data_IF_396092309917
#
_entry.id   IF_396092309917
#
_cell.length_a   1.000
_cell.length_b   1.000
_cell.length_c   1.000
_cell.angle_alpha   90.00
_cell.angle_beta   90.00
_cell.angle_gamma   90.00
#
_symmetry.space_group_name_H-M   'P 1'
#
loop_
_entity.id
_entity.type
_entity.pdbx_description
1 polymer ?
#
# COMPACT_ATOMS: atom_id res chain seq x y z
N UNK A 1 -0.32 3.22 12.36
CA UNK A 1 -0.16 4.67 10.94
C UNK A 1 0.14 5.25 10.94
N UNK A 2 1.17 5.89 10.74
CA UNK A 2 2.33 7.15 11.26
C UNK A 2 1.61 8.32 10.53
N UNK A 3 0.69 9.20 11.95
CA UNK A 3 -0.07 10.45 10.69
C UNK A 3 0.97 12.07 11.28
N UNK A 4 1.03 12.84 10.27
CA UNK A 4 1.17 14.31 10.88
C UNK A 4 0.19 15.56 10.52
N UNK A 5 -0.16 15.50 11.55
CA UNK A 5 -1.48 16.85 11.96
C UNK A 5 -0.43 18.40 11.53
N UNK A 6 -1.30 18.96 10.54
CA UNK A 6 -0.50 20.76 10.19
C UNK A 6 -1.87 21.31 10.53
N UNK A 7 -1.65 22.22 11.43
CA UNK A 7 -2.79 23.36 11.71
C UNK A 7 -2.15 24.79 11.50
N UNK A 8 -2.95 25.83 11.26
CA UNK A 8 -2.85 27.01 10.50
C UNK A 8 -3.42 27.89 11.47
N UNK A 9 -4.48 27.72 12.23
CA UNK A 9 -4.64 28.95 13.34
C UNK A 9 -4.40 28.20 14.75
N UNK A 10 -4.81 29.22 16.03
CA UNK A 10 -5.12 28.94 17.55
C UNK A 10 -5.86 27.51 17.42
N UNK A 11 -6.97 27.80 17.16
CA UNK A 11 -8.52 26.74 17.70
C UNK A 11 -7.42 25.77 16.65
N UNK A 12 -7.26 25.59 15.69
CA UNK A 12 -6.34 24.07 15.41
C UNK A 12 -5.40 23.72 15.72
N UNK A 13 -4.23 24.34 16.66
CA UNK A 13 -3.90 23.79 17.51
C UNK A 13 -4.40 23.27 18.53
N UNK A 14 -5.51 23.60 19.45
CA UNK A 14 -6.03 23.78 20.13
C UNK A 14 -6.87 21.47 19.83
N UNK A 15 -7.95 21.93 18.73
CA UNK A 15 -8.28 20.36 18.14
C UNK A 15 -6.81 19.65 18.04
N UNK A 16 -5.70 19.85 17.29
CA UNK A 16 -4.53 19.27 17.38
C UNK A 16 -4.28 18.22 18.56
N UNK A 17 -4.12 18.84 19.54
CA UNK A 17 -3.90 18.48 20.92
C UNK A 17 -5.07 17.83 21.52
N UNK A 18 -6.50 18.44 20.79
CA UNK A 18 -7.50 17.03 21.45
C UNK A 18 -7.28 15.75 20.80
N UNK A 19 -7.03 15.62 19.62
CA UNK A 19 -7.12 14.69 18.32
C UNK A 19 -5.39 14.14 19.24
N UNK A 20 -4.63 14.27 19.49
CA UNK A 20 -3.78 13.59 20.07
C UNK A 20 -4.04 13.22 21.45
N UNK A 21 -4.66 13.83 22.05
CA UNK A 21 -5.17 12.96 23.53
C UNK A 21 -6.38 11.94 23.15
N UNK A 22 -6.88 12.12 22.10
CA UNK A 22 -7.91 10.99 21.21
C UNK A 22 -7.31 9.95 21.03
N UNK A 23 -6.56 9.49 20.67
CA UNK A 23 -5.66 8.95 20.51
C UNK A 23 -4.48 8.15 21.54
N UNK A 24 -4.15 8.60 22.41
CA UNK A 24 -3.30 8.24 23.78
C UNK A 24 -3.68 6.85 23.81
N UNK A 25 -2.45 6.05 23.64
CA UNK A 25 -2.79 4.54 23.91
C UNK A 25 -2.07 3.92 22.36
N UNK A 26 -1.96 4.69 21.68
CA UNK A 26 -1.09 3.81 20.21
C UNK A 26 0.14 4.87 20.56
N UNK A 27 1.31 4.46 20.36
CA UNK A 27 2.83 4.59 20.89
C UNK A 27 2.86 6.35 20.16
N UNK A 28 3.27 6.94 20.77
CA UNK A 28 3.70 8.86 20.83
C UNK A 28 4.43 8.50 19.57
N UNK A 29 4.93 7.85 18.82
CA UNK A 29 5.58 8.32 17.44
C UNK A 29 4.86 7.91 16.39
N UNK A 30 3.34 7.39 16.28
CA UNK A 30 2.86 7.93 15.37
C UNK A 30 2.13 9.10 15.03
N UNK A 31 1.79 9.71 15.98
CA UNK A 31 1.04 10.95 15.50
C UNK A 31 1.81 12.18 16.14
N UNK A 32 2.36 13.16 15.14
CA UNK A 32 3.23 14.17 15.12
C UNK A 32 2.55 15.69 14.64
N UNK A 33 2.26 16.01 15.23
CA UNK A 33 1.92 17.87 15.31
C UNK A 33 2.70 18.97 14.79
N UNK A 34 2.29 19.84 13.79
CA UNK A 34 2.77 21.04 13.61
C UNK A 34 2.05 21.68 13.29
N UNK A 35 2.69 22.97 13.07
CA UNK A 35 1.82 24.02 13.15
C UNK A 35 3.04 25.26 12.06
N UNK A 36 2.00 25.92 11.38
CA UNK A 36 1.81 27.35 10.59
C UNK A 36 1.25 28.83 11.33
N UNK A 37 0.96 28.59 12.58
CA UNK A 37 0.40 29.78 13.46
C UNK A 37 1.71 30.75 13.73
N UNK A 38 1.45 31.84 12.96
CA UNK A 38 2.72 32.77 13.39
C UNK A 38 2.44 33.50 14.74
N UNK A 39 1.15 33.29 14.96
CA UNK A 39 0.66 34.20 16.32
C UNK A 39 0.58 32.86 17.60
N UNK A 40 1.37 31.96 16.98
CA UNK A 40 1.29 30.68 18.34
C UNK A 40 2.15 30.97 19.74
N UNK A 41 3.68 31.47 19.46
CA UNK A 41 4.53 31.67 20.26
C UNK A 41 3.51 32.72 21.00
N UNK A 42 2.92 34.15 20.76
CA UNK A 42 2.82 35.29 21.79
C UNK A 42 1.40 34.61 22.39
N UNK A 43 0.57 34.42 21.80
CA UNK A 43 -1.15 33.96 22.09
C UNK A 43 -0.69 32.81 23.17
N UNK A 44 -0.15 31.67 23.03
CA UNK A 44 -0.38 30.43 23.60
C UNK A 44 0.66 30.97 25.32
N UNK A 45 1.45 32.38 25.28
CA UNK A 45 2.03 32.78 26.49
C UNK A 45 1.00 33.48 27.21
N UNK A 46 0.57 34.04 26.83
CA UNK A 46 -0.75 34.62 27.52
C UNK A 46 -1.84 33.54 28.05
N UNK A 47 -2.57 32.70 27.32
CA UNK A 47 -3.07 31.87 27.86
C UNK A 47 -2.64 30.49 28.57
N UNK A 48 -1.68 30.96 29.80
CA UNK A 48 -1.08 29.49 30.06
C UNK A 48 -0.52 28.59 29.79
N UNK A 49 -0.63 28.46 28.53
CA UNK A 49 0.19 27.71 27.49
C UNK A 49 1.91 27.96 27.41
N UNK A 50 2.45 27.62 28.32
CA UNK A 50 3.79 28.09 29.06
C UNK A 50 4.75 27.46 27.37
N UNK A 51 5.96 27.95 27.34
CA UNK A 51 7.18 27.42 26.09
C UNK A 51 7.20 25.75 26.65
N UNK A 52 7.33 25.89 27.83
CA UNK A 52 7.76 24.32 28.61
C UNK A 52 6.10 23.32 27.94
N UNK A 53 4.88 23.66 28.44
CA UNK A 53 4.15 22.53 27.83
C UNK A 53 3.83 22.49 26.17
N UNK A 54 4.23 23.70 25.36
CA UNK A 54 4.58 23.11 24.04
C UNK A 54 5.53 22.33 23.41
N UNK A 55 6.50 22.57 24.50
CA UNK A 55 7.74 21.21 23.92
C UNK A 55 7.57 19.76 24.67
N UNK A 56 6.69 19.69 25.54
CA UNK A 56 5.86 18.36 26.38
C UNK A 56 4.54 17.74 25.29
N UNK A 57 4.18 19.25 24.51
CA UNK A 57 2.93 18.50 23.63
C UNK A 57 3.28 17.71 22.33
N UNK A 58 4.66 18.06 21.70
CA UNK A 58 5.46 17.43 20.69
C UNK A 58 4.79 18.55 19.70
N UNK A 59 4.46 19.41 19.47
CA UNK A 59 4.16 20.52 18.79
C UNK A 59 5.45 21.22 17.97
N UNK A 60 5.70 21.22 16.79
CA UNK A 60 6.53 21.71 16.02
C UNK A 60 6.29 22.72 14.76
N UNK A 61 7.14 24.00 15.52
CA UNK A 61 7.05 24.99 13.89
C UNK A 61 7.57 24.41 12.95
N UNK A 62 6.64 25.01 11.77
CA UNK A 62 7.48 24.70 10.33
C UNK A 62 7.50 26.67 9.75
N UNK A 63 8.75 26.32 9.84
CA UNK A 63 9.16 27.31 9.50
C UNK A 63 9.40 27.34 7.93
N UNK A 64 10.11 26.45 7.40
CA UNK A 64 9.65 26.57 5.54
C UNK A 64 8.74 26.16 4.88
N UNK A 65 8.63 26.68 3.69
CA UNK A 65 6.91 26.72 2.92
C UNK A 65 6.14 25.68 2.80
N UNK A 66 4.97 25.80 2.91
CA UNK A 66 4.28 24.81 3.40
C UNK A 66 4.08 23.29 2.51
N UNK A 67 4.51 23.29 0.99
CA UNK A 67 4.64 22.58 0.19
C UNK A 67 5.94 21.68 -0.14
N UNK A 68 6.92 22.73 0.73
CA UNK A 68 7.96 21.46 1.24
C UNK A 68 8.02 20.40 2.26
N UNK A 69 7.44 21.36 3.14
CA UNK A 69 7.28 20.29 4.14
C UNK A 69 6.36 19.47 3.72
N UNK A 70 5.07 19.33 3.04
CA UNK A 70 4.29 18.66 2.43
C UNK A 70 5.18 17.17 1.80
N UNK A 71 6.24 17.70 0.97
CA UNK A 71 6.70 17.45 0.00
C UNK A 71 7.54 15.99 1.08
N UNK A 72 8.52 16.79 2.07
CA UNK A 72 8.95 15.74 3.33
C UNK A 72 8.37 14.90 3.81
N UNK A 73 6.93 15.33 4.05
CA UNK A 73 5.68 14.30 4.84
C UNK A 73 5.61 13.14 4.15
N UNK A 74 5.12 13.13 2.87
CA UNK A 74 4.63 12.51 1.70
C UNK A 74 5.78 11.22 1.17
N UNK A 75 7.66 11.94 1.05
CA UNK A 75 8.60 10.96 1.15
C UNK A 75 8.57 10.05 2.48
N UNK A 76 8.27 10.84 3.42
CA UNK A 76 8.64 10.01 4.36
C UNK A 76 7.02 8.87 4.59
N UNK A 77 6.10 8.66 3.73
CA UNK A 77 5.08 7.96 3.68
C UNK A 77 3.97 8.09 4.83
N UNK A 78 4.36 9.30 5.21
CA UNK A 78 3.01 9.89 6.23
C UNK A 78 1.98 9.92 5.77
N UNK A 79 0.56 9.91 6.65
CA UNK A 79 -0.71 10.13 6.43
C UNK A 79 -0.53 11.44 6.65
N UNK A 80 -0.97 12.69 5.94
CA UNK A 80 -1.57 13.71 6.43
C UNK A 80 -3.20 14.52 6.73
N UNK A 81 -3.33 14.95 8.00
CA UNK A 81 -4.43 15.57 8.18
C UNK A 81 -3.77 17.29 8.66
N UNK A 82 -4.56 18.04 7.71
CA UNK A 82 -4.53 19.53 7.61
C UNK A 82 -5.95 20.08 8.24
N UNK A 83 -5.64 20.99 9.37
CA UNK A 83 -6.58 21.39 10.36
C UNK A 83 -7.02 22.73 9.70
N UNK A 84 -7.71 23.01 8.53
CA UNK A 84 -7.94 24.07 8.02
C UNK A 84 -8.78 24.11 6.73
N UNK A 85 -8.30 25.04 5.41
CA UNK A 85 -9.12 24.99 4.40
C UNK A 85 -8.57 24.04 3.22
N UNK A 86 -9.54 23.05 2.51
CA UNK A 86 -9.19 22.59 2.28
C UNK A 86 -8.14 22.69 0.61
N UNK A 87 -8.38 24.20 0.48
CA UNK A 87 -7.81 24.63 -0.66
C UNK A 87 -6.24 24.93 0.03
N UNK A 88 -5.97 24.61 1.29
CA UNK A 88 -4.62 24.74 1.39
C UNK A 88 -4.05 23.35 1.30
N UNK A 89 -4.77 22.33 1.82
CA UNK A 89 -4.03 20.71 1.41
C UNK A 89 -3.84 20.72 0.15
N UNK A 90 -4.91 21.07 -1.08
CA UNK A 90 -4.88 20.67 -2.52
C UNK A 90 -3.81 21.32 -3.18
N UNK A 91 -3.80 22.62 -2.99
CA UNK A 91 -2.19 23.34 -3.74
C UNK A 91 -1.14 22.65 -2.83
N UNK A 92 -0.81 22.58 -1.62
CA UNK A 92 0.13 21.60 -1.13
C UNK A 92 1.03 20.38 -1.33
N UNK A 93 -0.13 19.34 -1.92
CA UNK A 93 -0.06 18.33 -2.27
C UNK A 93 0.20 18.18 -3.99
N UNK A 94 -0.19 18.62 -4.58
CA UNK A 94 -0.45 19.23 -5.82
C UNK A 94 1.18 18.75 -7.06
N UNK A 95 1.68 19.29 -6.07
CA UNK A 95 3.61 18.89 -6.95
C UNK A 95 3.78 17.40 -6.93
N UNK A 96 3.11 16.70 -5.83
CA UNK A 96 3.65 15.63 -5.20
C UNK A 96 3.28 14.35 -5.67
N UNK A 97 1.31 14.68 -6.36
CA UNK A 97 1.22 13.95 -6.88
C UNK A 97 1.20 12.98 -7.81
N UNK A 98 1.13 11.33 -7.42
CA UNK A 98 1.60 10.41 -8.37
C UNK A 98 0.30 9.29 -9.20
N UNK A 99 -0.03 8.54 -8.58
CA UNK A 99 -1.05 7.50 -8.82
C UNK A 99 -1.73 7.19 -7.28
N UNK A 100 -3.27 6.91 -7.59
CA UNK A 100 -4.16 6.39 -6.65
C UNK A 100 -3.52 5.01 -5.78
N UNK A 101 -2.72 4.24 -6.41
CA UNK A 101 -1.86 3.18 -5.17
C UNK A 101 -1.08 3.34 -4.74
N UNK A 102 0.15 4.73 -4.81
CA UNK A 102 1.17 4.99 -4.09
C UNK A 102 1.05 6.21 -3.49
N UNK A 103 0.25 7.35 -3.60
CA UNK A 103 0.02 8.31 -2.97
C UNK A 103 -0.81 8.10 -1.66
N UNK A 104 -0.20 8.94 -0.52
CA UNK A 104 0.05 8.81 0.96
C UNK A 104 -2.13 9.47 1.37
N UNK A 105 -2.17 8.61 2.26
CA UNK A 105 -3.67 8.91 2.78
C UNK A 105 -3.65 10.79 3.46
N UNK A 106 -4.28 11.33 2.60
CA UNK A 106 -4.60 12.77 3.16
C UNK A 106 -6.09 13.36 3.32
N UNK A 107 -6.22 13.83 4.81
CA UNK A 107 -7.37 14.42 4.92
C UNK A 107 -7.54 15.68 5.31
N UNK A 108 -8.51 16.54 5.45
CA UNK A 108 -8.80 18.14 5.78
C UNK A 108 -9.79 17.69 6.78
N UNK A 109 -9.90 18.83 8.30
CA UNK A 109 -10.59 18.87 8.94
C UNK A 109 -10.95 20.40 9.00
N UNK A 110 -11.77 20.98 9.56
CA UNK A 110 -12.14 21.84 9.70
C UNK A 110 -12.23 22.80 10.80
N UNK A 111 -11.64 23.62 11.41
CA UNK A 111 -11.03 24.36 12.71
C UNK A 111 -11.96 23.71 13.85
N UNK A 112 -13.23 23.92 13.49
CA UNK A 112 -13.84 23.14 14.37
C UNK A 112 -13.79 21.56 15.05
N UNK A 113 -13.80 20.93 13.98
CA UNK A 113 -13.85 19.32 13.69
C UNK A 113 -14.76 18.87 14.27
N UNK A 114 -16.10 19.56 13.38
CA UNK A 114 -16.94 18.85 12.79
C UNK A 114 -16.85 18.05 11.62
N UNK A 115 -15.96 18.50 10.88
CA UNK A 115 -15.99 17.21 9.24
C UNK A 115 -15.01 16.79 9.31
N UNK A 116 -14.76 15.43 8.85
CA UNK A 116 -12.85 15.16 8.17
C UNK A 116 -13.71 14.45 7.04
N UNK A 117 -13.11 15.36 6.22
CA UNK A 117 -12.92 14.89 4.53
C UNK A 117 -11.29 14.29 4.00
N UNK A 118 -11.57 13.13 3.38
CA UNK A 118 -10.59 12.75 3.07
C UNK A 118 -10.43 13.13 1.45
N UNK A 119 -9.31 12.86 1.11
CA UNK A 119 -8.55 14.05 -0.16
C UNK A 119 -8.39 13.38 -1.12
N UNK A 120 -7.52 12.31 -0.80
CA UNK A 120 -6.42 11.64 -1.40
C UNK A 120 -6.43 10.16 -0.73
N UNK A 121 -6.14 9.05 -1.84
CA UNK A 121 -5.94 8.10 -1.24
C UNK A 121 -7.31 7.39 -0.54
N UNK A 122 -8.21 7.50 -0.47
CA UNK A 122 -9.56 7.06 -0.30
C UNK A 122 -9.48 5.33 0.69
N UNK A 123 -9.39 4.98 -0.35
CA UNK A 123 -9.79 3.00 -0.26
C UNK A 123 -7.96 2.50 -0.39
N UNK A 124 -7.02 2.43 -1.42
CA UNK A 124 -5.50 1.34 -1.06
C UNK A 124 -4.76 2.40 0.02
N UNK A 125 -5.05 3.78 0.18
CA UNK A 125 -4.18 4.71 1.31
C UNK A 125 -4.79 4.35 2.12
N UNK A 126 -6.13 3.85 2.56
CA UNK A 126 -6.72 4.05 3.93
C UNK A 126 -7.22 5.65 4.82
N UNK A 127 -7.51 6.72 3.50
CA UNK A 127 -7.93 8.24 4.41
C UNK A 127 -9.36 7.65 4.16
N UNK A 128 -10.29 6.73 3.86
CA UNK A 128 -11.53 7.00 4.19
C UNK A 128 -11.57 6.12 5.60
N UNK A 129 -11.30 5.07 5.58
CA UNK A 129 -10.49 4.20 7.45
C UNK A 129 -10.16 5.55 8.41
N UNK A 130 -9.26 5.59 7.87
CA UNK A 130 -8.44 7.26 8.70
C UNK A 130 -9.86 8.08 9.04
N UNK A 131 -10.29 8.31 8.37
CA UNK A 131 -11.63 9.88 8.41
C UNK A 131 -12.67 8.95 9.37
N UNK A 132 -13.53 7.76 9.14
CA UNK A 132 -14.17 7.19 10.39
C UNK A 132 -13.92 7.20 11.39
N UNK A 133 -12.14 6.47 11.71
CA UNK A 133 -11.77 6.62 12.72
C UNK A 133 -11.40 7.87 13.73
N UNK A 134 -10.80 9.20 13.04
CA UNK A 134 -10.74 10.09 13.09
C UNK A 134 -12.46 10.57 13.58
N UNK A 135 -13.46 10.38 12.89
CA UNK A 135 -14.64 10.99 13.28
C UNK A 135 -15.75 10.34 14.15
N UNK A 136 -15.16 8.95 14.79
CA UNK A 136 -15.92 8.17 15.96
C UNK A 136 -14.65 8.62 17.08
N UNK A 137 -13.70 9.02 17.00
CA UNK A 137 -13.22 9.43 18.37
C UNK A 137 -13.38 11.00 18.72
N UNK A 138 -13.50 11.92 17.60
CA UNK A 138 -13.43 13.47 17.96
C UNK A 138 -15.19 13.49 18.10
N UNK A 139 -16.31 12.75 17.83
CA UNK A 139 -17.62 13.28 17.44
C UNK A 139 -18.15 14.03 16.15
N UNK A 140 -16.92 13.32 15.33
CA UNK A 140 -17.03 14.81 13.90
C UNK A 140 -17.99 13.76 12.79
N UNK A 141 -18.11 14.51 11.98
CA UNK A 141 -18.77 13.62 10.66
C UNK A 141 -17.41 13.36 9.41
N UNK A 142 -17.57 12.14 8.78
CA UNK A 142 -16.45 11.91 8.04
C UNK A 142 -17.52 11.92 6.72
N UNK A 143 -16.65 12.72 5.28
CA UNK A 143 -17.44 13.01 4.52
C UNK A 143 -16.75 12.10 3.71
N UNK A 144 -17.28 11.37 3.40
CA UNK A 144 -17.09 10.25 2.13
C UNK A 144 -17.61 10.15 1.00
N UNK A 145 -16.82 10.34 -0.55
CA UNK A 145 -17.27 10.70 -1.50
C UNK A 145 -16.87 9.40 -2.83
N UNK A 146 -16.24 8.31 -2.21
CA UNK A 146 -15.85 7.29 -2.91
C UNK A 146 -17.49 6.75 -3.25
N UNK A 147 -18.04 6.84 -4.68
CA UNK A 147 -18.75 5.63 -5.20
C UNK A 147 -18.43 4.36 -4.80
N UNK A 148 -17.90 3.46 -4.70
CA UNK A 148 -18.48 2.54 -4.40
C UNK A 148 -18.18 2.41 -2.67
N UNK A 149 -17.85 3.35 -1.63
CA UNK A 149 -18.08 3.20 -0.14
C UNK A 149 -19.76 3.46 -0.17
N UNK A 150 -20.06 4.75 -1.12
CA UNK A 150 -21.34 5.19 -0.63
C UNK A 150 -22.28 3.75 -1.07
N UNK A 151 -21.93 3.69 -2.18
CA UNK A 151 -23.55 1.85 -2.69
C UNK A 151 -22.57 0.59 -2.22
N UNK A 152 -22.03 0.94 -1.33
CA UNK A 152 -21.59 -0.82 -0.43
C UNK A 152 -21.00 -1.76 -1.27
N UNK A 153 -20.43 -1.41 -2.59
CA UNK A 153 -20.24 -2.23 -4.02
C UNK A 153 -18.82 -2.99 -3.01
N UNK A 154 -18.72 -3.65 -3.25
CA UNK A 154 -17.32 -4.61 -3.62
C UNK A 154 -16.02 -3.53 -4.25
N UNK A 155 -14.79 -3.36 -3.28
CA UNK A 155 -13.83 -2.56 -3.76
C UNK A 155 -12.93 -3.30 -3.99
N UNK A 156 -11.99 -4.06 -5.43
CA UNK A 156 -11.31 -4.74 -5.36
C UNK A 156 -9.81 -4.32 -5.26
N UNK A 157 -9.60 -3.04 -4.95
CA UNK A 157 -8.44 -3.10 -4.65
C UNK A 157 -8.01 -2.82 -3.33
N UNK A 158 -9.17 -2.35 -2.35
CA UNK A 158 -9.10 -2.92 -1.17
C UNK A 158 -9.32 -4.13 -0.68
N UNK A 159 -10.06 -4.99 -1.72
CA UNK A 159 -9.46 -6.43 -1.37
C UNK A 159 -8.32 -6.96 -1.55
N UNK A 160 -7.28 -6.56 -2.77
CA UNK A 160 -6.02 -7.04 -2.86
C UNK A 160 -5.22 -5.77 -1.88
N UNK A 161 -5.27 -5.18 -1.56
CA UNK A 161 -4.57 -4.51 -0.28
C UNK A 161 -4.77 -5.59 0.97
N UNK A 162 -5.76 -5.60 1.61
CA UNK A 162 -6.05 -6.43 2.40
C UNK A 162 -5.29 -7.83 2.34
N UNK A 163 -5.57 -8.29 1.11
CA UNK A 163 -5.17 -9.94 1.04
C UNK A 163 -3.85 -10.42 0.37
N UNK A 164 -2.83 -8.79 1.08
CA UNK A 164 -1.59 -8.67 0.04
C UNK A 164 -1.66 -9.21 -1.17
N UNK A 165 -2.07 -8.61 -2.07
CA UNK A 165 -2.01 -9.15 -3.55
C UNK A 165 -1.67 -7.76 -4.24
N UNK A 166 -0.47 -8.18 -5.22
CA UNK A 166 0.15 -6.98 -6.30
C UNK A 166 -0.95 -7.03 -7.30
N UNK A 167 -1.27 -5.72 -7.53
CA UNK A 167 -1.97 -5.30 -8.83
C UNK A 167 -1.24 -5.48 -10.34
N UNK A 168 -1.78 -6.11 -11.09
CA UNK A 168 -0.38 -6.57 -12.36
C UNK A 168 -1.03 -5.01 -13.19
N UNK A 169 -2.42 -5.35 -13.69
CA UNK A 169 -3.15 -4.04 -14.47
C UNK A 169 -3.66 -3.24 -14.13
N UNK A 170 -3.14 -1.94 -13.79
CA UNK A 170 -4.02 -0.79 -12.75
C UNK A 170 -5.21 -0.06 -13.36
N UNK A 171 -5.15 -0.43 -14.58
CA UNK A 171 -6.68 -0.24 -15.44
C UNK A 171 -7.73 -0.84 -15.22
N UNK A 172 -7.09 -1.95 -14.91
CA UNK A 172 -8.23 -3.09 -14.82
C UNK A 172 -9.22 -2.86 -13.33
N UNK A 173 -8.88 -1.96 -12.53
CA UNK A 173 -9.65 -1.49 -11.28
C UNK A 173 -10.71 -0.87 -11.43
N UNK A 174 -10.99 0.11 -12.36
CA UNK A 174 -11.62 0.81 -13.19
C UNK A 174 -12.49 0.56 -13.66
N UNK A 175 -11.96 -0.76 -14.25
CA UNK A 175 -12.97 -1.50 -15.20
C UNK A 175 -14.17 -2.73 -14.08
N UNK A 176 -13.24 -2.99 -13.31
CA UNK A 176 -14.36 -4.07 -12.72
C UNK A 176 -15.13 -2.87 -11.92
N UNK A 177 -14.75 -2.15 -10.76
CA UNK A 177 -15.57 -1.27 -10.38
C UNK A 177 -16.67 -0.58 -11.01
N UNK A 178 -16.55 0.04 -12.48
CA UNK A 178 -17.70 0.34 -13.33
C UNK A 178 -18.57 -1.07 -13.47
N UNK A 179 -18.40 -2.10 -13.90
CA UNK A 179 -19.11 -2.92 -13.94
C UNK A 179 -20.63 -3.48 -12.66
N UNK A 180 -19.03 -3.30 -11.74
CA UNK A 180 -19.81 -3.74 -10.31
C UNK A 180 -21.05 -2.48 -9.89
N UNK A 181 -20.77 -1.44 -10.29
CA UNK A 181 -21.24 0.42 -9.99
C UNK A 181 -22.39 0.11 -11.12
N UNK A 182 -22.42 -0.55 -12.02
CA UNK A 182 -23.73 -0.64 -13.20
C UNK A 182 -24.53 -1.98 -12.89
N UNK A 183 -24.10 -2.58 -11.55
CA UNK A 183 -24.94 -3.83 -11.48
C UNK A 183 -24.66 -5.27 -12.20
N UNK A 184 -23.90 -5.37 -12.88
CA UNK A 184 -23.09 -6.32 -13.41
C UNK A 184 -22.14 -7.22 -12.81
N UNK A 185 -22.62 -8.71 -13.04
CA UNK A 185 -22.05 -9.72 -12.55
C UNK A 185 -20.35 -9.63 -12.97
N UNK A 186 -19.35 -10.14 -11.88
CA UNK A 186 -18.04 -9.93 -12.27
C UNK A 186 -17.55 -11.33 -11.75
N UNK A 187 -16.93 -11.98 -12.74
CA UNK A 187 -16.08 -13.12 -12.75
C UNK A 187 -15.40 -13.00 -11.87
N UNK A 188 -14.65 -14.18 -10.88
CA UNK A 188 -13.35 -14.04 -10.34
C UNK A 188 -12.72 -15.39 -10.26
N UNK A 189 -11.50 -16.00 -10.29
CA UNK A 189 -11.24 -17.02 -9.95
C UNK A 189 -9.94 -16.99 -8.97
N UNK A 190 -10.06 -17.57 -7.95
CA UNK A 190 -9.06 -17.85 -6.99
C UNK A 190 -8.23 -19.24 -7.35
N UNK A 191 -6.72 -19.44 -6.94
CA UNK A 191 -5.77 -20.38 -7.32
C UNK A 191 -6.50 -21.51 -6.10
N UNK A 192 -7.16 -22.52 -6.37
CA UNK A 192 -7.55 -23.48 -5.64
C UNK A 192 -7.05 -23.98 -4.26
N UNK A 193 -7.53 -23.76 -3.19
CA UNK A 193 -7.13 -23.98 -1.97
C UNK A 193 -6.64 -22.67 -1.20
N UNK A 194 -6.74 -21.77 -2.20
CA UNK A 194 -6.42 -20.52 -1.56
C UNK A 194 -7.55 -19.63 -1.20
N UNK A 195 -8.46 -19.73 -1.31
CA UNK A 195 -9.77 -19.26 -0.95
C UNK A 195 -10.09 -19.77 0.63
N UNK A 196 -10.11 -18.45 1.68
CA UNK A 196 -10.13 -19.13 3.16
C UNK A 196 -12.05 -19.14 3.09
N UNK A 197 -12.58 -20.26 3.80
CA UNK A 197 -13.93 -20.17 3.88
C UNK A 197 -14.55 -19.55 5.06
N UNK A 198 -15.38 -18.53 4.99
CA UNK A 198 -15.98 -18.27 6.52
C UNK A 198 -15.86 -19.51 7.15
N UNK A 199 -15.86 -18.92 8.24
CA UNK A 199 -16.23 -20.22 9.80
C UNK A 199 -17.60 -20.58 9.31
N UNK A 200 -17.70 -22.25 9.02
CA UNK A 200 -18.67 -22.84 8.77
C UNK A 200 -19.26 -23.00 10.17
N UNK A 201 -20.42 -23.10 10.65
CA UNK A 201 -21.41 -23.77 11.95
C UNK A 201 -21.67 -24.89 11.82
N UNK A 202 -21.28 -25.66 12.44
CA UNK A 202 -21.26 -27.19 12.53
C UNK A 202 -22.31 -27.47 11.83
N UNK A 203 -23.08 -28.07 11.01
CA UNK A 203 -23.57 -29.18 10.54
C UNK A 203 -23.48 -30.31 9.83
N UNK A 204 -23.20 -31.29 9.88
CA UNK A 204 -23.27 -32.31 9.30
C UNK A 204 -22.28 -32.67 8.28
N UNK A 205 -21.46 -33.19 7.90
CA UNK A 205 -20.29 -33.84 7.48
C UNK A 205 -20.44 -34.24 5.77
N UNK A 206 -20.47 -32.75 4.93
CA UNK A 206 -20.16 -32.61 3.73
C UNK A 206 -20.13 -30.73 3.70
N UNK A 207 -18.10 -30.97 3.54
CA UNK A 207 -18.11 -29.53 3.29
C UNK A 207 -18.02 -28.75 2.19
N UNK A 208 -19.45 -27.53 1.73
CA UNK A 208 -19.63 -27.23 0.78
C UNK A 208 -19.41 -25.49 1.32
N UNK A 209 -18.81 -25.02 0.37
CA UNK A 209 -18.45 -23.73 0.49
C UNK A 209 -19.81 -22.55 0.63
N UNK A 210 -19.84 -22.12 2.11
CA UNK A 210 -21.00 -20.94 2.12
C UNK A 210 -20.80 -20.29 1.35
N UNK A 211 -21.79 -19.97 0.11
CA UNK A 211 -21.88 -18.55 -0.60
C UNK A 211 -22.03 -17.25 0.63
N UNK A 212 -22.00 -17.20 1.83
CA UNK A 212 -22.30 -16.53 2.68
C UNK A 212 -21.72 -15.26 3.03
N UNK A 213 -19.86 -15.44 2.35
CA UNK A 213 -19.35 -13.88 2.78
C UNK A 213 -18.96 -13.34 0.90
N UNK A 214 -19.36 -14.08 -0.07
CA UNK A 214 -18.65 -13.40 -1.16
C UNK A 214 -19.40 -12.09 -0.98
N UNK A 215 -19.24 -10.92 -2.03
CA UNK A 215 -19.68 -9.52 -2.14
C UNK A 215 -20.85 -9.89 -2.94
N UNK A 216 -22.04 -8.68 -2.67
CA UNK A 216 -22.69 -8.96 -4.04
C UNK A 216 -21.97 -8.64 -5.29
N UNK A 217 -22.15 -9.38 -6.54
CA UNK A 217 -21.98 -8.82 -7.57
C UNK A 217 -20.75 -9.58 -8.28
N UNK A 218 -20.11 -10.85 -6.81
CA UNK A 218 -18.95 -11.49 -7.16
C UNK A 218 -19.38 -12.46 -7.44
N UNK A 219 -18.80 -13.28 -8.25
CA UNK A 219 -18.91 -14.88 -9.17
C UNK A 219 -17.57 -15.31 -8.89
N UNK A 220 -17.52 -16.37 -7.87
CA UNK A 220 -16.47 -17.39 -7.97
C UNK A 220 -16.37 -18.30 -8.92
N UNK A 221 -15.53 -18.72 -9.64
CA UNK A 221 -15.51 -19.86 -10.58
C UNK A 221 -14.42 -20.46 -9.91
N UNK A 222 -14.41 -21.89 -10.67
CA UNK A 222 -12.75 -22.69 -10.69
C UNK A 222 -11.98 -22.23 -11.49
N UNK A 223 -10.54 -21.88 -10.83
CA UNK A 223 -8.88 -21.97 -11.54
C UNK A 223 -9.19 -22.83 -12.47
N UNK A 224 -9.07 -22.74 -13.84
CA UNK A 224 -9.05 -24.01 -14.65
C UNK A 224 -7.65 -24.02 -14.86
N UNK A 225 -7.63 -25.56 -15.25
CA UNK A 225 -5.93 -25.84 -15.93
C UNK A 225 -5.84 -25.06 -17.48
N UNK A 226 -6.13 -24.79 -18.13
CA UNK A 226 -6.15 -23.64 -19.08
C UNK A 226 -5.75 -22.37 -18.46
N UNK A 227 -5.93 -22.14 -17.53
CA UNK A 227 -5.28 -20.52 -17.43
C UNK A 227 -4.09 -20.84 -17.22
N UNK A 228 -3.16 -21.82 -16.87
CA UNK A 228 -1.74 -22.14 -16.72
C UNK A 228 -1.45 -21.90 -18.14
N UNK A 229 -0.29 -21.02 -18.34
CA UNK A 229 0.26 -20.39 -19.17
C UNK A 229 1.65 -21.28 -19.08
N UNK A 230 2.19 -22.37 -20.25
CA UNK A 230 3.66 -22.75 -20.26
C UNK A 230 3.92 -21.74 -21.14
N UNK A 231 4.70 -20.84 -20.47
CA UNK A 231 5.43 -19.69 -21.22
C UNK A 231 6.33 -19.66 -20.24
N UNK A 232 7.73 -20.27 -20.92
CA UNK A 232 9.39 -19.98 -20.65
C UNK A 232 9.08 -18.52 -20.56
N UNK A 233 9.49 -17.95 -18.95
CA UNK A 233 9.69 -17.04 -18.73
C UNK A 233 11.08 -16.29 -19.26
N UNK A 234 10.71 -16.18 -20.96
CA UNK A 234 12.60 -15.31 -21.37
C UNK A 234 12.80 -14.12 -20.60
N UNK A 235 14.08 -14.19 -20.23
CA UNK A 235 14.64 -12.77 -19.75
C UNK A 235 14.51 -11.83 -21.21
N UNK A 236 13.45 -10.35 -20.16
CA UNK A 236 13.73 -9.38 -21.02
C UNK A 236 14.62 -8.73 -21.16
N UNK A 237 15.61 -9.02 -22.32
CA UNK A 237 16.64 -7.94 -22.72
C UNK A 237 16.51 -6.66 -22.62
N UNK A 238 17.01 -6.05 -22.06
CA UNK A 238 16.78 -4.01 -22.30
C UNK A 238 17.16 -3.57 -23.11
N UNK A 239 16.73 -3.26 -24.52
CA UNK A 239 17.88 -2.52 -25.78
C UNK A 239 17.98 -1.93 -25.20
N UNK A 240 18.94 -1.01 -24.54
CA UNK A 240 19.49 0.14 -24.88
C UNK A 240 19.83 0.54 -25.82
N UNK A 241 18.54 1.33 -26.45
CA UNK A 241 18.94 2.28 -27.43
C UNK A 241 18.05 3.40 -27.69
N UNK A 242 17.66 4.50 -27.02
CA UNK A 242 17.17 5.93 -27.06
C UNK A 242 18.06 6.82 -27.84
N UNK A 243 17.86 7.45 -28.99
CA UNK A 243 18.65 8.69 -29.25
C UNK A 243 18.30 9.80 -29.05
N UNK A 244 18.95 10.33 -28.46
CA UNK A 244 18.75 11.61 -27.78
C UNK A 244 18.51 12.99 -28.97
N UNK A 245 16.79 13.27 -28.99
CA UNK A 245 16.29 14.02 -29.75
C UNK A 245 16.10 15.47 -29.13
N UNK A 246 17.41 16.74 -29.54
CA UNK A 246 17.61 18.27 -29.39
C UNK A 246 16.70 19.05 -29.59
N UNK A 247 16.35 19.65 -28.15
CA UNK A 247 14.94 20.59 -28.62
C UNK A 247 15.93 21.67 -29.49
N UNK A 248 14.59 21.94 -30.29
CA UNK A 248 14.67 23.27 -30.78
C UNK A 248 13.14 23.85 -30.94
N UNK A 249 13.32 25.19 -29.67
CA UNK A 249 12.53 26.13 -30.13
C UNK A 249 11.62 26.65 -31.49
N UNK A 250 10.11 26.45 -31.33
CA UNK A 250 9.45 27.63 -32.38
C UNK A 250 8.13 28.04 -31.66
N UNK A 251 7.91 29.84 -31.68
CA UNK A 251 6.97 30.21 -31.47
C UNK A 251 6.06 29.74 -32.61
N UNK A 252 4.84 29.93 -31.69
CA UNK A 252 3.38 30.81 -32.65
C UNK A 252 2.27 29.95 -32.35
N UNK A 253 1.37 30.29 -31.65
CA UNK A 253 0.07 30.02 -31.73
C UNK A 253 -1.31 30.45 -32.66
N UNK A 254 -2.10 30.25 -33.53
CA UNK A 254 -3.32 30.96 -33.26
C UNK A 254 -4.63 30.38 -33.47
N UNK A 255 -5.47 31.06 -32.14
CA UNK A 255 -6.43 30.65 -32.50
C UNK A 255 -7.69 30.04 -33.18
N UNK A 256 -8.21 28.89 -32.86
CA UNK A 256 -9.46 29.01 -34.10
C UNK A 256 -10.37 28.20 -32.95
N UNK A 257 -11.59 29.08 -33.41
CA UNK A 257 -13.06 28.95 -32.87
C UNK A 257 -13.44 27.51 -32.83
N UNK A 258 -14.84 27.59 -32.48
CA UNK A 258 -15.53 26.42 -32.24
C UNK A 258 -16.44 26.71 -32.64
N UNK A 259 -16.89 25.50 -33.81
CA UNK A 259 -18.05 25.53 -34.75
C UNK A 259 -18.42 24.07 -34.26
N UNK A 260 -20.18 23.64 -33.72
CA UNK A 260 -20.46 22.32 -33.94
C UNK A 260 -21.01 21.91 -35.67
N UNK A 261 -21.00 20.51 -35.68
CA UNK A 261 -21.96 20.32 -36.56
C UNK A 261 -22.19 18.71 -36.33
N UNK A 262 -23.37 18.23 -35.68
CA UNK A 262 -24.07 17.37 -35.80
C UNK A 262 -24.37 16.63 -37.07
N UNK A 263 -24.42 14.99 -37.37
CA UNK A 263 -25.02 14.02 -38.32
C UNK A 263 -24.20 13.64 -39.17
N UNK A 264 -24.09 12.65 -38.84
CA UNK A 264 -24.40 11.03 -39.92
C UNK A 264 -24.68 9.85 -39.30
N UNK A 265 -25.23 8.99 -39.98
CA UNK A 265 -25.23 7.82 -38.73
C UNK A 265 -24.58 6.67 -39.83
N UNK A 266 -23.77 5.69 -38.88
CA UNK A 266 -23.25 5.03 -39.38
C UNK A 266 -23.64 3.44 -39.39
N UNK A 267 -24.11 2.95 -40.69
CA UNK A 267 -24.75 1.98 -40.91
C UNK A 267 -23.84 0.69 -40.38
N UNK A 268 -24.45 0.09 -39.90
CA UNK A 268 -24.45 -1.42 -38.77
C UNK A 268 -24.58 -2.28 -40.46
N UNK A 269 -23.32 -3.02 -40.85
CA UNK A 269 -23.16 -4.21 -41.71
C UNK A 269 -23.64 -5.29 -40.62
N UNK A 270 -24.46 -6.35 -40.68
CA UNK A 270 -24.90 -7.71 -39.84
C UNK A 270 -23.75 -8.28 -40.56
N UNK A 271 -22.67 -8.54 -40.16
CA UNK A 271 -21.98 -9.86 -40.75
C UNK A 271 -21.88 -10.57 -40.10
N UNK A 272 -22.43 -11.92 -40.00
CA UNK A 272 -22.91 -13.17 -39.60
C UNK A 272 -21.64 -13.79 -39.27
N UNK A 273 -21.14 -13.57 -38.20
CA UNK A 273 -19.88 -14.32 -38.11
C UNK A 273 -20.64 -15.65 -36.74
N UNK A 274 -20.13 -16.73 -37.40
CA UNK A 274 -20.31 -18.26 -36.69
C UNK A 274 -19.99 -17.70 -34.65
N UNK A 275 -21.13 -18.00 -33.87
CA UNK A 275 -20.91 -18.39 -32.55
C UNK A 275 -20.22 -18.92 -32.16
N UNK A 276 -18.71 -18.88 -31.49
CA UNK A 276 -17.69 -19.91 -31.27
C UNK A 276 -18.27 -20.83 -30.18
N UNK A 277 -18.39 -22.00 -30.25
CA UNK A 277 -18.40 -22.94 -28.54
C UNK A 277 -18.60 -22.25 -27.72
N UNK A 278 -19.41 -22.39 -26.98
CA UNK A 278 -19.24 -21.83 -25.33
C UNK A 278 -18.27 -22.58 -24.48
N UNK A 279 -16.81 -22.74 -24.62
CA UNK A 279 -15.76 -23.32 -24.06
C UNK A 279 -15.22 -21.98 -23.36
N UNK A 280 -15.89 -22.14 -21.74
CA UNK A 280 -15.20 -21.17 -20.91
C UNK A 280 -14.66 -19.46 -21.31
N UNK A 281 -15.78 -19.13 -20.40
CA UNK A 281 -16.19 -17.25 -20.72
C UNK A 281 -14.35 -17.10 -19.62
N UNK A 282 -13.18 -16.26 -20.32
CA UNK A 282 -11.94 -15.98 -19.60
C UNK A 282 -12.77 -15.10 -18.23
N UNK A 283 -12.18 -15.61 -17.26
CA UNK A 283 -12.42 -15.07 -15.92
C UNK A 283 -11.91 -13.50 -16.26
N UNK A 284 -13.13 -12.86 -15.55
CA UNK A 284 -12.96 -11.23 -15.44
C UNK A 284 -11.45 -10.76 -14.10
N UNK A 285 -11.77 -11.44 -12.89
CA UNK A 285 -10.48 -11.03 -12.32
C UNK A 285 -9.93 -12.50 -11.77
N UNK A 286 -8.66 -12.26 -12.37
CA UNK A 286 -7.75 -14.03 -11.68
C UNK A 286 -6.86 -13.44 -10.46
N UNK A 287 -6.51 -13.74 -9.35
CA UNK A 287 -5.89 -14.57 -8.34
C UNK A 287 -5.37 -15.22 -7.99
N UNK A 288 -4.13 -15.44 -8.58
CA UNK A 288 -3.56 -16.34 -8.79
C UNK A 288 -1.64 -15.89 -8.36
N UNK A 289 -0.58 -16.75 -8.59
CA UNK A 289 0.70 -16.74 -8.92
C UNK A 289 1.18 -16.44 -10.23
N UNK A 290 2.15 -16.10 -11.06
CA UNK A 290 2.81 -15.85 -11.78
C UNK A 290 2.54 -16.77 -13.35
N UNK A 291 2.77 -18.11 -12.63
CA UNK A 291 2.41 -19.67 -14.15
C UNK A 291 1.07 -19.22 -13.95
N UNK A 292 0.35 -18.53 -13.62
CA UNK A 292 -0.86 -18.56 -13.99
C UNK A 292 -1.09 -17.17 -15.40
N UNK A 293 -1.90 -17.65 -16.19
CA UNK A 293 -1.96 -16.63 -17.42
C UNK A 293 -2.62 -15.02 -16.62
N UNK A 294 -3.40 -14.20 -17.37
CA UNK A 294 -3.95 -13.22 -17.14
C UNK A 294 -5.47 -12.90 -17.15
N UNK A 295 -6.27 -12.50 -15.97
CA UNK A 295 -7.66 -12.33 -16.03
C UNK A 295 -8.02 -11.36 -17.02
N UNK A 296 -9.68 -11.42 -17.56
CA UNK A 296 -9.50 -10.44 -18.70
C UNK A 296 -9.28 -9.17 -18.44
N UNK A 297 -10.04 -8.36 -17.39
CA UNK A 297 -10.34 -6.95 -16.69
C UNK A 297 -9.01 -6.85 -15.75
N UNK A 298 -8.61 -7.73 -14.85
CA UNK A 298 -7.75 -7.67 -13.65
C UNK A 298 -6.96 -8.53 -13.38
N UNK A 299 -5.67 -8.60 -13.25
CA UNK A 299 -4.81 -9.85 -12.36
C UNK A 299 -4.21 -9.21 -11.20
N UNK A 300 -4.31 -10.19 -10.11
CA UNK A 300 -4.21 -10.05 -9.02
C UNK A 300 -3.32 -11.29 -8.52
N UNK A 301 -1.94 -10.70 -7.76
CA UNK A 301 -0.68 -11.15 -7.55
C UNK A 301 -0.07 -11.85 -6.28
N UNK A 302 -0.02 -12.91 -5.49
CA UNK A 302 -0.07 -12.76 -4.25
C UNK A 302 1.69 -12.35 -3.59
N UNK A 303 1.71 -11.69 -2.87
CA UNK A 303 2.63 -11.16 -2.37
C UNK A 303 3.06 -12.41 -1.74
N UNK A 304 4.16 -13.59 -1.90
CA UNK A 304 4.66 -14.46 -1.71
C UNK A 304 5.54 -14.58 -0.61
N UNK A 305 6.51 -13.53 -0.61
CA UNK A 305 8.02 -14.17 -0.15
C UNK A 305 8.47 -12.81 0.55
N UNK A 306 9.05 -12.55 2.06
CA UNK A 306 9.58 -12.38 3.01
C UNK A 306 11.19 -12.19 3.11
N UNK A 307 12.00 -11.11 3.18
CA UNK A 307 13.03 -10.72 2.61
C UNK A 307 13.68 -10.46 4.27
N UNK A 308 14.59 -11.65 4.89
CA UNK A 308 15.31 -11.28 6.03
C UNK A 308 16.19 -10.42 5.98
N UNK A 309 16.91 -9.39 5.89
CA UNK A 309 17.80 -8.52 6.17
C UNK A 309 19.09 -8.05 7.36
N UNK A 310 19.87 -8.45 7.05
CA UNK A 310 21.07 -8.00 7.76
C UNK A 310 22.01 -7.33 7.54
N UNK A 311 22.75 -6.45 8.10
CA UNK A 311 23.33 -5.10 7.68
C UNK A 311 24.26 -4.18 9.13
N UNK A 312 25.84 -4.14 8.57
CA UNK A 312 26.61 -3.61 9.36
C UNK A 312 25.77 -1.79 9.49
N UNK A 313 26.08 -1.48 10.84
CA UNK A 313 25.15 0.20 10.48
C UNK A 313 25.60 1.04 9.83
N UNK A 314 24.80 1.97 8.95
CA UNK A 314 25.17 3.00 8.04
C UNK A 314 25.53 2.11 6.80
N UNK A 315 24.93 1.35 6.29
CA UNK A 315 24.90 0.89 5.01
C UNK A 315 24.26 1.35 4.04
N UNK A 316 25.00 2.14 2.65
CA UNK A 316 24.39 2.84 1.72
C UNK A 316 23.21 2.54 1.31
N UNK A 317 21.76 2.82 0.90
CA UNK A 317 20.94 2.53 0.21
C UNK A 317 20.86 1.40 -0.97
N UNK A 318 21.62 2.36 -1.70
CA UNK A 318 21.65 1.46 -3.07
C UNK A 318 22.92 0.01 -3.41
N UNK A 319 23.37 0.12 -1.92
CA UNK A 319 24.03 -1.04 -1.58
C UNK A 319 22.90 -2.11 -1.23
N UNK A 320 22.71 -1.89 -0.36
CA UNK A 320 21.35 -3.18 0.33
C UNK A 320 20.13 -3.44 -1.15
N UNK A 321 19.59 -2.55 -1.60
CA UNK A 321 19.14 -2.54 -2.78
C UNK A 321 19.53 -3.45 -3.86
N UNK A 322 21.01 -3.13 -4.38
CA UNK A 322 21.67 -3.61 -5.68
C UNK A 322 21.96 -5.85 -5.11
N UNK A 323 22.12 -5.79 -3.84
CA UNK A 323 22.32 -6.90 -2.85
C UNK A 323 20.65 -7.75 -2.65
N UNK A 324 19.78 -6.96 -2.16
CA UNK A 324 18.17 -7.89 -2.53
C UNK A 324 17.84 -7.62 -4.00
N UNK A 325 18.30 -6.90 -4.49
CA UNK A 325 17.63 -7.07 -6.26
C UNK A 325 18.31 -8.74 -6.93
N UNK A 326 19.67 -8.70 -6.48
CA UNK A 326 20.32 -9.85 -7.58
C UNK A 326 19.75 -10.86 -6.57
N UNK A 327 19.85 -10.86 -4.92
CA UNK A 327 19.71 -11.92 -4.56
C UNK A 327 18.04 -12.45 -5.03
N UNK A 328 16.66 -11.90 -5.06
CA UNK A 328 15.74 -11.78 -5.75
C UNK A 328 15.90 -12.69 -7.21
N UNK A 329 16.63 -11.63 -8.56
CA UNK A 329 17.07 -12.30 -9.57
C UNK A 329 17.20 -14.14 -9.69
N UNK A 330 18.41 -14.07 -8.93
CA UNK A 330 18.78 -15.05 -8.77
C UNK A 330 18.52 -16.43 -8.48
N UNK A 331 17.07 -15.89 -7.52
CA UNK A 331 15.76 -17.22 -6.96
C UNK A 331 14.98 -16.69 -7.98
N UNK A 332 15.10 -16.45 -9.29
CA UNK A 332 13.93 -16.04 -9.99
C UNK A 332 12.66 -15.15 -9.28
N UNK A 333 12.83 -14.32 -8.74
CA UNK A 333 11.66 -13.84 -7.70
C UNK A 333 11.47 -12.37 -8.50
N UNK A 334 10.44 -11.98 -8.32
CA UNK A 334 10.51 -9.93 -8.76
C UNK A 334 10.71 -9.17 -7.82
N UNK A 335 10.25 -8.13 -7.32
CA UNK A 335 10.20 -7.50 -6.45
C UNK A 335 8.94 -6.99 -5.95
N UNK A 336 8.06 -7.31 -6.34
CA UNK A 336 6.29 -6.99 -6.25
C UNK A 336 5.83 -8.77 -6.08
N UNK A 337 6.15 -9.45 -5.81
CA UNK A 337 6.23 -10.67 -5.43
C UNK A 337 6.60 -10.50 -3.42
N UNK A 338 7.04 -9.36 -2.94
CA UNK A 338 8.13 -9.33 -2.04
C UNK A 338 6.74 -8.82 -0.81
N UNK A 339 6.51 -9.56 0.64
CA UNK A 339 5.09 -8.88 0.85
C UNK A 339 5.85 -7.76 2.00
N UNK A 340 6.96 -8.69 2.59
CA UNK A 340 7.60 -7.54 3.43
C UNK A 340 9.17 -7.49 3.76
N UNK A 341 10.01 -6.52 4.20
CA UNK A 341 11.50 -6.71 4.38
C UNK A 341 11.41 -6.91 6.19
N UNK A 342 12.19 -7.82 6.96
CA UNK A 342 12.30 -8.09 7.92
C UNK A 342 13.86 -7.86 8.31
N UNK A 343 13.84 -7.81 9.86
CA UNK A 343 15.03 -7.41 10.38
C UNK A 343 15.07 -7.97 11.78
N UNK A 344 15.92 -7.15 12.64
CA UNK A 344 15.95 -7.16 14.24
C UNK A 344 15.80 -5.85 14.85
N UNK A 345 15.39 -5.43 15.77
CA UNK A 345 14.42 -4.46 16.14
C UNK A 345 15.81 -3.42 16.30
N UNK A 346 16.88 -3.75 16.54
CA UNK A 346 18.37 -3.00 16.68
C UNK A 346 18.68 -2.16 15.18
N UNK A 347 17.91 -2.68 14.19
CA UNK A 347 17.81 -2.09 12.52
C UNK A 347 17.14 -1.36 11.98
N UNK A 348 15.77 -1.06 13.43
CA UNK A 348 14.42 -0.54 13.44
C UNK A 348 14.54 1.12 12.62
N UNK A 349 15.86 1.97 12.79
CA UNK A 349 15.97 3.22 12.49
C UNK A 349 17.43 2.84 11.25
N UNK A 350 17.59 1.72 11.01
CA UNK A 350 18.33 1.84 9.51
C UNK A 350 18.06 2.69 8.48
N UNK A 351 18.90 3.73 8.08
CA UNK A 351 18.30 4.43 6.69
C UNK A 351 18.31 3.99 5.69
N UNK A 352 18.72 2.71 4.97
CA UNK A 352 19.21 1.96 4.13
C UNK A 352 17.91 1.31 3.99
N UNK A 353 17.51 0.59 4.69
CA UNK A 353 16.25 -0.17 4.79
C UNK A 353 15.27 0.54 4.99
N UNK A 354 14.91 1.57 5.39
CA UNK A 354 14.10 2.39 5.69
C UNK A 354 13.43 3.11 4.27
N UNK A 355 14.84 3.31 3.78
CA UNK A 355 14.63 3.56 2.03
C UNK A 355 14.25 3.08 1.73
N UNK A 356 14.50 1.41 0.84
CA UNK A 356 14.14 0.16 0.34
C UNK A 356 12.25 0.34 0.45
N UNK A 357 12.06 0.55 1.76
CA UNK A 357 10.72 0.26 2.52
C UNK A 357 9.81 0.74 1.83
N UNK A 358 10.35 2.50 1.76
CA UNK A 358 9.57 3.62 1.23
C UNK A 358 9.62 3.91 -0.40
N UNK A 359 10.74 3.04 -0.95
CA UNK A 359 11.29 3.40 -2.31
C UNK A 359 10.17 2.42 -2.60
N UNK A 360 10.20 1.32 -2.93
CA UNK A 360 8.90 -0.04 -2.84
C UNK A 360 7.93 -0.23 -2.52
N UNK A 361 7.62 0.54 -1.41
CA UNK A 361 6.52 1.07 -1.14
C UNK A 361 5.84 -0.33 0.12
N UNK A 362 7.06 -1.48 0.45
CA UNK A 362 7.04 -2.67 0.91
C UNK A 362 7.05 -2.57 2.67
N UNK A 363 6.19 -2.78 3.35
CA UNK A 363 6.48 -2.86 4.81
C UNK A 363 7.99 -3.32 5.32
N UNK A 364 8.30 -2.52 6.28
CA UNK A 364 9.49 -3.20 6.74
C UNK A 364 9.07 -3.39 8.21
N UNK A 365 9.83 -4.46 8.87
CA UNK A 365 9.19 -4.93 10.06
C UNK A 365 10.33 -5.65 11.33
N UNK A 366 10.38 -5.73 11.85
CA UNK A 366 11.69 -6.07 13.25
C UNK A 366 10.94 -6.71 14.26
N UNK A 367 11.77 -7.41 14.92
CA UNK A 367 11.24 -8.21 15.95
C UNK A 367 12.73 -8.35 17.07
N UNK A 368 12.30 -8.70 18.37
CA UNK A 368 13.17 -8.96 19.05
C UNK A 368 14.21 -10.12 19.32
N UNK A 369 15.62 -9.94 19.95
CA UNK A 369 16.19 -11.14 19.74
C UNK A 369 16.20 -12.50 20.14
N UNK A 370 15.08 -12.53 21.35
CA UNK A 370 14.33 -13.57 22.18
C UNK A 370 13.32 -13.96 20.96
N UNK A 371 12.85 -13.17 20.36
CA UNK A 371 11.76 -13.90 19.27
C UNK A 371 12.11 -14.24 18.11
N UNK A 372 13.80 -13.80 17.55
CA UNK A 372 14.32 -14.68 16.53
C UNK A 372 14.73 -15.70 17.10
N UNK A 373 14.93 -15.89 18.23
CA UNK A 373 15.98 -17.53 19.05
C UNK A 373 14.50 -17.90 19.45
N UNK A 374 13.14 -18.01 18.85
CA UNK A 374 12.09 -18.56 18.92
C UNK A 374 12.02 -19.77 18.07
N UNK A 375 12.67 -18.96 16.49
CA UNK A 375 12.36 -19.36 15.17
C UNK A 375 13.03 -20.73 15.18
N UNK A 376 12.54 -21.81 15.30
CA UNK A 376 13.38 -23.40 14.83
C UNK A 376 13.23 -23.25 13.78
N UNK A 377 14.25 -24.00 12.94
CA UNK A 377 15.32 -24.16 11.80
C UNK A 377 16.49 -24.25 11.95
N UNK A 378 17.18 -25.08 10.81
CA UNK A 378 18.73 -25.41 10.63
C UNK A 378 18.76 -23.84 10.10
N UNK A 379 19.93 -23.17 10.77
CA UNK A 379 20.29 -21.60 10.56
C UNK A 379 21.75 -21.60 10.25
N UNK A 380 22.34 -20.91 9.12
CA UNK A 380 23.94 -20.25 8.88
C UNK A 380 24.19 -19.79 10.23
N UNK A 381 25.05 -20.47 11.26
CA UNK A 381 25.03 -19.71 12.54
C UNK A 381 26.32 -18.75 12.56
N UNK A 382 26.34 -17.60 13.46
CA UNK A 382 27.49 -17.00 13.09
C UNK A 382 27.76 -16.45 14.61
N UNK A 383 29.02 -16.90 15.14
CA UNK A 383 29.48 -16.56 16.49
C UNK A 383 29.57 -15.01 16.65
N UNK A 384 29.86 -14.69 15.33
CA UNK A 384 29.82 -12.62 15.53
C UNK A 384 28.47 -11.81 15.50
N UNK A 385 28.01 -12.47 14.84
CA UNK A 385 26.22 -11.78 14.85
C UNK A 385 25.80 -12.19 16.50
N UNK A 386 25.86 -13.45 17.16
CA UNK A 386 25.88 -13.60 18.43
C UNK A 386 26.46 -13.03 19.60
N UNK A 387 27.56 -12.58 19.42
CA UNK A 387 27.85 -12.15 20.28
C UNK A 387 27.67 -10.44 19.98
N UNK A 388 26.91 -9.65 19.01
CA UNK A 388 26.74 -8.43 18.58
C UNK A 388 25.26 -8.16 19.17
N UNK A 389 24.56 -9.30 18.95
CA UNK A 389 22.80 -8.81 18.86
C UNK A 389 22.13 -9.70 19.65
N UNK A 390 23.04 -11.43 20.01
CA UNK A 390 22.40 -11.72 21.13
C UNK A 390 21.91 -13.21 20.17
N UNK A 391 21.69 -13.31 18.75
CA UNK A 391 21.26 -14.30 18.29
C UNK A 391 22.08 -14.68 16.58
N UNK A 392 22.64 -16.23 16.88
CA UNK A 392 23.32 -16.41 15.72
C UNK A 392 23.38 -16.18 14.33
N UNK A 393 21.77 -15.90 14.00
CA UNK A 393 21.52 -15.35 12.37
C UNK A 393 20.42 -14.81 12.21
N UNK A 394 20.54 -13.19 11.75
CA UNK A 394 18.99 -12.62 12.10
C UNK A 394 18.31 -12.52 10.62
N UNK A 395 18.59 -13.03 9.55
CA UNK A 395 18.49 -12.87 7.90
C UNK A 395 17.66 -13.83 7.72
N UNK A 396 17.91 -15.23 7.99
CA UNK A 396 17.07 -16.75 7.96
C UNK A 396 15.83 -16.61 8.85
N UNK A 397 16.27 -16.12 10.29
CA UNK A 397 14.89 -16.48 11.23
C UNK A 397 14.16 -15.06 10.86
N UNK A 398 14.61 -13.65 10.95
CA UNK A 398 13.13 -12.97 10.38
C UNK A 398 13.08 -13.21 9.19
N UNK A 399 13.46 -13.74 7.89
CA UNK A 399 12.14 -14.37 7.00
C UNK A 399 11.69 -15.17 7.58
N UNK A 400 11.70 -16.50 7.80
CA UNK A 400 10.73 -17.51 8.67
C UNK A 400 10.01 -16.73 9.25
N UNK A 401 10.06 -15.42 10.50
CA UNK A 401 9.42 -15.72 11.61
C UNK A 401 8.11 -14.86 11.14
N UNK A 402 8.51 -14.41 10.32
CA UNK A 402 7.38 -12.78 9.60
C UNK A 402 6.85 -13.45 8.23
N UNK A 403 7.77 -14.92 7.74
CA UNK A 403 6.70 -15.45 6.41
C UNK A 403 5.47 -16.39 7.04
N UNK A 404 4.87 -16.40 8.83
CA UNK A 404 4.08 -17.31 9.34
C UNK A 404 3.89 -18.14 9.50
N UNK A 405 2.91 -18.64 10.06
CA UNK A 405 2.57 -20.45 9.47
C UNK A 405 3.09 -21.18 9.04
N UNK A 406 4.00 -22.65 8.57
CA UNK A 406 3.94 -22.88 7.72
C UNK A 406 5.26 -22.16 5.74
N UNK A 407 5.36 -21.01 6.65
CA UNK A 407 6.37 -20.65 5.82
C UNK A 407 8.01 -21.17 5.50
N UNK A 408 8.47 -21.65 4.78
CA UNK A 408 9.65 -22.33 4.35
C UNK A 408 11.06 -20.89 3.51
N UNK A 409 12.36 -21.60 4.23
CA UNK A 409 13.23 -20.60 3.35
C UNK A 409 13.38 -21.45 2.11
N UNK A 410 13.45 -20.83 1.41
CA UNK A 410 13.74 -20.39 -0.17
C UNK A 410 15.10 -20.53 -0.44
N UNK A 411 15.76 -19.35 0.09
CA UNK A 411 17.05 -18.68 -0.30
C UNK A 411 17.69 -18.37 1.36
N UNK A 412 18.48 -19.57 1.81
CA UNK A 412 19.36 -19.86 2.86
C UNK A 412 20.55 -18.10 2.69
N UNK A 413 20.64 -17.90 3.96
CA UNK A 413 21.68 -16.77 4.60
C UNK A 413 22.59 -16.65 2.68
N UNK A 414 22.35 -15.20 2.36
CA UNK A 414 23.91 -14.97 1.11
C UNK A 414 24.33 -13.63 2.03
N UNK A 415 25.65 -13.79 2.20
CA UNK A 415 26.48 -12.56 2.33
C UNK A 415 27.42 -12.09 1.93
N UNK A 416 27.49 -10.23 1.46
CA UNK A 416 28.52 -9.70 0.71
C UNK A 416 28.18 -8.45 1.68
N UNK A 417 30.01 -8.06 1.80
CA UNK A 417 30.26 -6.64 2.02
C UNK A 417 29.35 -5.87 3.34
N UNK A 418 28.89 -6.96 4.19
CA UNK A 418 28.06 -6.67 5.51
C UNK A 418 27.10 -6.53 5.29
N UNK A 419 26.46 -7.08 4.42
CA UNK A 419 25.09 -7.36 3.61
C UNK A 419 24.48 -8.56 3.97
N UNK A 420 23.45 -8.91 4.69
CA UNK A 420 23.44 -10.49 4.61
C UNK A 420 21.83 -10.31 4.26
N UNK A 421 21.57 -11.49 3.41
CA UNK A 421 20.01 -11.84 2.95
C UNK A 421 19.26 -13.17 3.01
N UNK A 422 18.12 -13.21 3.13
CA UNK A 422 17.37 -14.47 3.10
C UNK A 422 16.18 -14.52 2.34
N UNK A 423 15.69 -15.32 1.91
CA UNK A 423 14.45 -15.21 1.31
C UNK A 423 13.40 -16.34 2.24
N UNK A 424 12.41 -16.19 2.26
CA UNK A 424 11.42 -17.35 2.87
C UNK A 424 9.94 -16.97 1.99
N UNK A 425 9.46 -18.15 1.92
CA UNK A 425 8.17 -18.48 1.08
C UNK A 425 7.35 -18.44 2.12
N UNK A 426 6.00 -17.40 2.47
CA UNK A 426 4.94 -17.37 3.09
C UNK A 426 3.89 -18.43 2.25
N UNK A 427 2.95 -19.22 3.31
CA UNK A 427 1.42 -19.38 2.72
C UNK A 427 0.91 -18.22 2.52
N UNK A 428 0.30 -17.94 1.39
CA UNK A 428 -0.89 -16.98 1.69
C UNK A 428 -2.29 -17.74 1.28
N UNK A 429 -3.72 -16.78 1.69
CA UNK A 429 -4.76 -16.56 1.47
C UNK A 429 -5.39 -16.06 0.85
N UNK A 430 -6.64 -15.64 0.56
CA UNK A 430 -7.66 -14.58 0.77
C UNK A 430 -9.04 -14.72 1.24
N UNK A 431 -9.37 -13.65 1.68
CA UNK A 431 -10.61 -13.78 2.07
C UNK A 431 -11.21 -12.78 2.13
N UNK A 432 -12.94 -12.26 1.47
CA UNK A 432 -13.76 -11.18 1.42
C UNK A 432 -13.90 -10.96 3.15
N UNK A 433 -13.79 -11.26 4.10
CA UNK A 433 -14.16 -10.54 6.01
C UNK A 433 -13.72 -9.55 5.67
N UNK A 434 -14.36 -8.50 6.02
CA UNK A 434 -13.62 -7.59 6.10
C UNK A 434 -12.95 -7.42 7.84
N UNK A 435 -11.64 -7.15 8.05
CA UNK A 435 -10.87 -7.52 9.16
C UNK A 435 -10.45 -6.82 10.10
#
# INVERSE_FOLDING_TARGET
MKVSIISFTLKGIELSLKIKKAFSGETEEDLCLYTKCSHAEKSLTERKLTEKNLAESGLSYVEQPLTEWTGEQMKKRRSLLFIGACGIAVRAIAPFLTDKLNDVPVLVMDEQGRFVIPVLAGHVGGANELAVSLAERMGSTPVITTATDLNHCFAVDLFARRNALHIVNKDGIAKVSSRILAGEEVTMAVEEGHLQEGEAGSTGGRKVPREGNVPEGIRIVPCSAELHTDVPVMPTEVSEDVPAVSAESTEDAPAVSAESTIDAPVAFTESSAEIPDITEAPVDVLVAPASYGKGRLLTLRPKEYVIGIGCKRGKAAEQIDQFVNRALKESGISMEQVAVFASIDRKKDEEGILWMSSHYGIPFVTCSAEELQQVEGNFHASEFVKSQVGVDNVCERAALRFSGPGGTLITGKQAEDGITVAIAKRRWSVSFDEK
#
